data_IF_588752443874
#
_entry.id   IF_588752443874
#
_cell.length_a   1.000
_cell.length_b   1.000
_cell.length_c   1.000
_cell.angle_alpha   90.00
_cell.angle_beta   90.00
_cell.angle_gamma   90.00
#
_symmetry.space_group_name_H-M   'P 1'
#
loop_
_entity.id
_entity.type
_entity.pdbx_description
1 polymer ?
#
# COMPACT_ATOMS: atom_id res chain seq x y z
N UNK A 1 -14.66 -10.22 2.93
CA UNK A 1 -13.78 -9.32 1.59
C UNK A 1 -14.36 -9.15 0.31
N UNK A 2 -15.87 -8.73 0.68
CA UNK A 2 -16.96 -8.54 -0.42
C UNK A 2 -17.11 -7.53 -1.29
N UNK A 3 -16.80 -6.01 -0.25
CA UNK A 3 -16.38 -4.61 -0.99
C UNK A 3 -15.83 -4.85 -2.50
N UNK A 4 -16.72 -4.32 -3.22
CA UNK A 4 -15.91 -4.14 -4.74
C UNK A 4 -15.72 -3.09 -5.36
N UNK A 5 -14.28 -3.19 -5.53
CA UNK A 5 -13.75 -2.09 -5.61
C UNK A 5 -12.30 -1.45 -4.28
N UNK A 6 -12.43 -2.59 -3.12
CA UNK A 6 -11.58 -2.25 -2.63
C UNK A 6 -10.19 -2.27 -3.08
N UNK A 7 -9.60 -1.24 -2.18
CA UNK A 7 -8.28 -0.10 -2.71
C UNK A 7 -8.41 0.09 -3.91
N UNK A 8 -9.16 -0.10 -4.82
CA UNK A 8 -9.38 0.31 -5.92
C UNK A 8 -9.98 2.29 -6.38
N UNK A 9 -11.39 2.00 -5.75
CA UNK A 9 -12.37 3.05 -4.97
C UNK A 9 -11.76 3.85 -4.12
N UNK A 10 -11.44 5.00 -3.93
CA UNK A 10 -11.07 6.10 -2.96
C UNK A 10 -12.10 6.66 -2.52
N UNK A 11 -12.01 6.79 -0.84
CA UNK A 11 -13.20 7.17 -0.06
C UNK A 11 -12.61 9.40 0.08
N UNK A 12 -13.85 9.73 0.15
CA UNK A 12 -13.63 11.29 -0.03
C UNK A 12 -12.29 11.89 0.82
N UNK A 13 -11.64 12.46 -0.20
CA UNK A 13 -10.55 13.18 0.72
C UNK A 13 -10.75 13.90 2.11
N UNK A 14 -11.22 14.66 2.15
CA UNK A 14 -12.11 15.31 3.52
C UNK A 14 -11.92 14.40 4.74
N UNK A 15 -12.58 13.19 4.43
CA UNK A 15 -12.68 12.11 5.01
C UNK A 15 -11.57 11.04 5.50
N UNK A 16 -10.66 11.33 4.37
CA UNK A 16 -8.92 10.64 4.43
C UNK A 16 -8.29 11.30 5.77
N UNK A 17 -8.56 12.53 5.23
CA UNK A 17 -7.70 14.24 6.36
C UNK A 17 -8.41 13.98 7.27
N UNK A 18 -9.63 14.24 8.03
CA UNK A 18 -9.96 13.95 9.65
C UNK A 18 -9.65 12.40 10.21
N UNK A 19 -9.49 11.71 9.29
CA UNK A 19 -8.92 10.09 9.82
C UNK A 19 -7.48 10.25 9.75
N UNK A 20 -6.69 10.93 9.36
CA UNK A 20 -5.16 10.84 9.51
C UNK A 20 -4.65 11.67 10.22
N UNK A 21 -5.53 12.84 10.27
CA UNK A 21 -5.56 13.53 11.85
C UNK A 21 -5.40 12.75 12.84
N UNK A 22 -6.43 12.21 13.23
CA UNK A 22 -7.13 11.58 14.09
C UNK A 22 -6.27 10.60 14.80
N UNK A 23 -6.13 9.23 13.63
CA UNK A 23 -4.84 8.47 13.34
C UNK A 23 -3.39 9.36 14.14
N UNK A 24 -3.25 10.45 13.76
CA UNK A 24 -1.52 10.99 14.38
C UNK A 24 -1.88 11.94 15.73
N UNK A 25 -2.96 11.80 16.24
CA UNK A 25 -3.31 12.47 17.53
C UNK A 25 -3.48 10.82 18.42
N UNK A 26 -3.07 9.97 18.10
CA UNK A 26 -2.87 8.55 18.85
C UNK A 26 -4.57 8.70 19.30
N UNK A 27 -5.51 9.03 18.78
CA UNK A 27 -7.26 9.10 18.89
C UNK A 27 -8.02 7.93 18.00
N UNK A 28 -8.83 7.48 18.71
CA UNK A 28 -9.80 5.98 18.45
C UNK A 28 -9.96 6.56 16.31
N UNK A 29 -10.12 5.53 16.13
CA UNK A 29 -10.21 5.52 14.48
C UNK A 29 -12.07 4.64 14.54
N UNK A 30 -13.13 5.31 13.70
CA UNK A 30 -13.92 4.82 13.70
C UNK A 30 -14.01 4.78 11.79
N UNK A 31 -14.06 3.36 11.61
CA UNK A 31 -14.73 3.43 9.95
C UNK A 31 -15.88 2.95 9.77
N UNK A 32 -16.68 4.14 8.87
CA UNK A 32 -17.67 3.45 8.21
C UNK A 32 -17.50 2.50 7.37
N UNK A 33 -16.89 2.52 6.50
CA UNK A 33 -16.65 1.69 4.92
C UNK A 33 -15.69 1.48 4.91
N UNK A 34 -14.84 0.18 4.20
CA UNK A 34 -14.13 -0.58 4.18
C UNK A 34 -12.95 0.18 2.50
N UNK A 35 -13.47 1.41 2.07
CA UNK A 35 -12.95 2.18 1.72
C UNK A 35 -11.96 3.31 2.47
N UNK A 36 -12.70 3.37 3.50
CA UNK A 36 -11.37 4.36 4.78
C UNK A 36 -10.69 3.85 5.31
N UNK A 37 -10.57 2.87 5.75
CA UNK A 37 -9.66 1.80 6.10
C UNK A 37 -8.55 1.68 4.64
N UNK A 38 -8.98 1.33 3.98
CA UNK A 38 -7.95 0.75 2.81
C UNK A 38 -7.57 2.62 2.22
N UNK A 39 -7.78 3.52 2.07
CA UNK A 39 -7.56 4.74 1.95
C UNK A 39 -6.40 5.64 2.68
N UNK A 40 -6.92 5.24 4.07
CA UNK A 40 -5.64 5.46 4.71
C UNK A 40 -4.61 4.86 5.21
N UNK A 41 -4.57 3.46 4.92
CA UNK A 41 -3.56 2.73 5.31
C UNK A 41 -2.43 2.81 3.94
N UNK A 42 -3.39 3.32 2.92
CA UNK A 42 -2.42 3.70 1.53
C UNK A 42 -1.79 4.92 1.46
N UNK A 43 -2.59 5.65 2.23
CA UNK A 43 -2.21 7.15 2.69
C UNK A 43 -0.64 7.02 3.24
N UNK A 44 -0.53 6.25 4.77
CA UNK A 44 -0.09 6.28 5.99
C UNK A 44 1.52 5.72 4.91
N UNK A 45 1.42 4.39 4.24
CA UNK A 45 2.71 4.27 3.70
C UNK A 45 3.39 4.45 2.38
N UNK A 46 2.19 5.56 1.59
CA UNK A 46 2.91 6.67 1.07
C UNK A 46 3.52 8.15 1.20
N UNK A 47 3.19 8.28 2.70
CA UNK A 47 3.84 9.35 3.08
C UNK A 47 4.93 8.85 4.26
N UNK A 48 5.00 7.69 4.10
CA UNK A 48 6.55 7.42 5.22
C UNK A 48 7.94 7.86 4.38
N UNK A 49 8.94 8.18 5.44
CA UNK A 49 10.02 9.22 4.90
C UNK A 49 10.86 8.41 3.75
N UNK A 50 11.05 7.07 3.66
CA UNK A 50 11.11 6.29 2.78
C UNK A 50 10.47 5.20 2.15
N UNK A 51 10.37 5.37 0.91
CA UNK A 51 9.35 3.86 0.39
C UNK A 51 9.67 2.63 1.60
N UNK A 52 8.14 2.07 1.43
CA UNK A 52 8.45 0.69 2.29
C UNK A 52 9.26 -0.33 1.57
N UNK A 53 9.22 -0.46 0.42
CA UNK A 53 10.36 -1.51 -0.32
C UNK A 53 11.97 -0.25 -1.26
N UNK A 54 12.88 -0.98 -0.73
CA UNK A 54 14.00 -0.31 -1.19
C UNK A 54 14.17 -0.03 -2.32
N UNK A 55 15.04 1.05 -2.91
CA UNK A 55 15.77 0.88 -4.48
C UNK A 55 16.20 -0.11 -5.02
N UNK A 56 16.79 -0.94 -3.98
CA UNK A 56 17.47 -2.60 -4.08
C UNK A 56 16.51 -3.18 -5.12
N UNK A 57 14.74 -3.23 -4.21
CA UNK A 57 14.19 -4.27 -4.23
C UNK A 57 13.26 -3.86 -5.81
N UNK A 58 13.60 -2.36 -6.04
CA UNK A 58 12.63 -2.25 -7.04
C UNK A 58 13.64 -2.32 -8.43
N UNK A 59 15.16 -2.18 -8.23
CA UNK A 59 16.13 -2.53 -9.24
C UNK A 59 15.70 -4.23 -9.86
N UNK A 60 15.87 -5.30 -8.55
CA UNK A 60 15.65 -6.77 -8.74
C UNK A 60 14.28 -7.06 -9.31
N UNK A 61 13.32 -5.97 -9.18
CA UNK A 61 11.78 -6.27 -9.89
C UNK A 61 12.21 -6.09 -11.24
N UNK A 62 12.91 -4.76 -11.20
CA UNK A 62 12.47 -4.41 -13.19
C UNK A 62 13.35 -5.27 -13.75
N UNK A 63 14.64 -6.07 -13.11
CA UNK A 63 15.59 -6.88 -14.11
C UNK A 63 14.99 -8.08 -14.09
N UNK A 64 13.74 -8.50 -13.07
CA UNK A 64 13.00 -9.92 -13.09
C UNK A 64 12.65 -10.08 -14.42
N UNK A 65 12.54 -11.22 -15.17
CA UNK A 65 11.66 -11.84 -16.58
C UNK A 65 10.89 -12.71 -16.37
N UNK A 66 10.72 -12.71 -15.02
CA UNK A 66 9.80 -14.10 -14.69
C UNK A 66 8.12 -13.53 -15.35
N UNK A 67 7.59 -14.65 -15.25
CA UNK A 67 6.10 -14.37 -15.80
C UNK A 67 5.14 -14.53 -14.55
N UNK A 68 4.61 -13.53 -14.49
CA UNK A 68 3.64 -13.96 -13.33
C UNK A 68 2.48 -15.16 -13.30
N UNK A 69 2.55 -15.90 -14.92
CA UNK A 69 1.46 -16.91 -14.80
C UNK A 69 2.26 -18.19 -13.56
N UNK A 70 3.65 -18.40 -13.50
CA UNK A 70 4.52 -18.80 -12.79
C UNK A 70 4.65 -18.36 -11.75
N UNK A 71 5.42 -19.93 -10.99
CA UNK A 71 6.32 -19.22 -9.42
C UNK A 71 7.26 -18.66 -9.89
N UNK A 72 7.99 -17.61 -8.83
CA UNK A 72 8.92 -16.67 -9.92
C UNK A 72 10.40 -17.36 -9.25
N UNK A 73 11.02 -17.92 -10.30
CA UNK A 73 12.57 -18.18 -9.50
C UNK A 73 13.54 -17.40 -10.43
N UNK A 74 13.31 -16.29 -9.86
CA UNK A 74 13.91 -15.01 -10.61
C UNK A 74 15.91 -15.17 -10.29
N UNK A 75 16.63 -15.62 -10.95
CA UNK A 75 18.00 -15.52 -10.80
C UNK A 75 18.66 -14.20 -10.55
N UNK A 76 18.25 -13.00 -10.25
CA UNK A 76 18.43 -11.72 -10.04
C UNK A 76 18.54 -12.10 -8.72
N UNK A 77 17.59 -12.43 -7.75
CA UNK A 77 17.86 -12.73 -6.36
C UNK A 77 19.09 -13.38 -5.75
N UNK A 78 19.98 -14.07 -6.51
CA UNK A 78 20.76 -14.99 -6.21
C UNK A 78 22.64 -14.07 -6.21
N UNK A 79 22.37 -13.16 -6.60
CA UNK A 79 23.67 -12.11 -6.69
C UNK A 79 23.17 -10.65 -5.78
N UNK A 80 22.81 -10.73 -4.79
CA UNK A 80 22.40 -9.93 -3.46
C UNK A 80 22.86 -10.76 -2.29
#
# INVERSE_FOLDING_TARGET
>A
LTLEGIYRVSSPKSRLDELEKKANEGAPLNFVEGHEAAGLIKRFLRQLPEPLLSSEFEMLVKECTCDWRGICQCPVRVKL
#
